data_IF_604892178465
#
_entry.id   IF_604892178465
#
_cell.length_a   1.000
_cell.length_b   1.000
_cell.length_c   1.000
_cell.angle_alpha   90.00
_cell.angle_beta   90.00
_cell.angle_gamma   90.00
#
_symmetry.space_group_name_H-M   'P 1'
#
loop_
_entity.id
_entity.type
_entity.pdbx_description
1 polymer ?
#
# COMPACT_ATOMS: atom_id res chain seq x y z
N UNK A 1 -14.00 13.80 29.59
CA UNK A 1 -13.10 13.11 28.83
C UNK A 1 -14.06 12.37 28.30
N UNK A 2 -14.02 12.34 26.49
CA UNK A 2 -15.07 12.13 25.79
C UNK A 2 -14.68 10.24 25.86
N UNK A 3 -15.99 9.59 25.52
CA UNK A 3 -15.58 7.46 25.63
C UNK A 3 -15.60 7.81 24.07
N UNK A 4 -14.19 6.76 23.97
CA UNK A 4 -13.77 6.68 22.38
C UNK A 4 -14.91 5.31 21.94
N UNK A 5 -15.18 5.24 20.81
CA UNK A 5 -16.13 3.82 20.22
C UNK A 5 -14.89 3.07 20.24
N UNK A 6 -15.37 2.05 19.99
CA UNK A 6 -15.26 0.98 18.87
C UNK A 6 -16.02 1.31 17.52
N UNK A 7 -15.06 0.69 16.42
CA UNK A 7 -15.47 0.83 14.61
C UNK A 7 -17.24 0.95 14.65
N UNK A 8 -17.75 -0.79 15.43
CA UNK A 8 -18.96 -0.57 15.07
C UNK A 8 -20.36 -0.01 16.25
N UNK A 9 -19.72 0.85 17.20
CA UNK A 9 -20.76 1.59 17.58
C UNK A 9 -20.29 3.08 16.88
N UNK A 10 -19.29 3.15 16.38
CA UNK A 10 -19.33 4.57 15.69
C UNK A 10 -19.91 4.44 14.49
N UNK A 11 -19.71 3.36 13.28
CA UNK A 11 -20.51 3.34 12.65
C UNK A 11 -22.31 3.15 12.66
N UNK A 12 -22.64 2.48 13.70
CA UNK A 12 -24.23 2.57 13.88
C UNK A 12 -24.61 4.14 14.47
N UNK A 13 -23.70 4.90 15.16
CA UNK A 13 -23.85 6.27 15.51
C UNK A 13 -23.61 7.24 14.34
N UNK A 14 -22.97 7.27 13.43
CA UNK A 14 -22.68 7.60 11.84
C UNK A 14 -23.80 7.80 11.06
N UNK A 15 -24.50 6.08 10.88
CA UNK A 15 -25.54 5.69 10.29
C UNK A 15 -27.10 6.08 11.05
N UNK A 16 -26.97 6.24 12.44
CA UNK A 16 -28.14 6.93 12.52
C UNK A 16 -28.15 8.64 12.55
N UNK A 17 -26.79 9.19 12.29
CA UNK A 17 -26.96 10.59 12.14
C UNK A 17 -27.49 10.72 10.93
N UNK A 18 -26.99 10.37 10.09
CA UNK A 18 -27.13 9.92 8.48
C UNK A 18 -28.75 10.52 8.40
N UNK A 19 -29.80 9.30 8.79
CA UNK A 19 -31.35 9.20 8.89
C UNK A 19 -31.65 10.09 9.17
N UNK A 20 -31.30 10.52 10.42
CA UNK A 20 -31.84 11.89 11.33
C UNK A 20 -31.87 13.29 10.20
N UNK A 21 -30.22 12.88 9.98
CA UNK A 21 -30.85 14.56 8.67
C UNK A 21 -30.98 14.28 7.35
N UNK A 22 -31.68 13.06 7.21
CA UNK A 22 -32.51 12.80 6.08
C UNK A 22 -31.39 12.40 4.69
N UNK A 23 -30.62 12.25 4.67
CA UNK A 23 -29.39 11.58 3.67
C UNK A 23 -30.29 10.26 3.28
N UNK A 24 -30.05 10.41 1.85
CA UNK A 24 -30.61 9.34 0.94
C UNK A 24 -28.91 8.80 0.34
N UNK A 25 -28.22 9.14 0.22
CA UNK A 25 -27.20 8.57 -0.36
C UNK A 25 -25.72 8.81 -0.05
N UNK A 26 -25.63 8.18 0.98
CA UNK A 26 -24.00 8.03 1.63
C UNK A 26 -23.48 6.61 1.54
N UNK A 27 -22.46 7.14 2.57
CA UNK A 27 -20.99 6.11 2.11
C UNK A 27 -19.74 6.06 3.50
N UNK A 28 -19.63 5.34 3.95
CA UNK A 28 -18.58 5.85 5.49
C UNK A 28 -17.32 4.27 5.12
N UNK A 29 -16.59 5.05 4.96
CA UNK A 29 -15.14 3.90 4.83
C UNK A 29 -14.48 3.98 5.59
N UNK A 30 -14.03 3.31 6.67
CA UNK A 30 -13.31 3.11 7.81
C UNK A 30 -11.93 2.37 7.23
N UNK A 31 -10.59 3.03 7.66
CA UNK A 31 -9.48 2.17 7.69
C UNK A 31 -8.88 1.96 9.04
N UNK A 32 -7.87 1.01 9.52
CA UNK A 32 -7.45 1.03 10.36
C UNK A 32 -6.19 0.15 10.49
N UNK A 33 -4.61 0.80 10.68
CA UNK A 33 -3.48 -0.25 10.31
C UNK A 33 -2.64 0.30 11.49
N UNK A 34 -1.90 -0.79 11.59
CA UNK A 34 -0.89 -0.76 12.74
C UNK A 34 0.43 -1.50 11.75
N UNK A 35 1.97 -1.17 12.21
CA UNK A 35 3.09 -1.45 11.84
C UNK A 35 3.96 -1.65 12.99
N UNK A 36 5.37 -2.41 12.52
CA UNK A 36 6.37 -2.41 13.60
C UNK A 36 7.33 -2.92 12.23
N UNK A 37 8.55 -2.09 12.57
CA UNK A 37 9.17 -2.25 11.60
C UNK A 37 10.88 -2.56 12.44
N UNK A 38 11.46 -3.20 12.14
CA UNK A 38 13.27 -3.07 12.84
C UNK A 38 14.27 -2.42 11.70
N UNK A 39 15.24 -1.76 11.62
CA UNK A 39 16.41 -1.26 10.97
C UNK A 39 17.65 -1.82 11.87
N UNK A 40 18.50 -2.45 11.02
CA UNK A 40 19.71 -3.11 10.96
C UNK A 40 20.76 -1.94 10.56
N UNK A 41 21.79 -1.45 11.26
CA UNK A 41 22.82 -0.72 10.39
C UNK A 41 24.14 -0.85 11.65
N UNK A 42 25.72 -0.99 10.90
CA UNK A 42 26.82 -1.37 11.15
C UNK A 42 26.27 -2.63 12.68
N UNK A 43 25.83 -3.63 12.17
CA UNK A 43 25.28 -4.99 12.78
C UNK A 43 24.80 -4.61 14.16
N UNK A 44 23.87 -3.59 14.33
CA UNK A 44 23.44 -2.82 15.43
C UNK A 44 21.55 -2.59 15.44
N UNK A 45 20.94 -2.75 16.17
CA UNK A 45 19.58 -2.12 15.44
C UNK A 45 19.87 -0.79 15.56
N UNK A 46 19.56 -0.48 14.54
CA UNK A 46 19.40 1.31 14.55
C UNK A 46 18.21 1.74 14.93
N UNK A 47 17.52 1.52 14.78
CA UNK A 47 15.71 2.00 14.49
C UNK A 47 15.01 0.86 14.97
N UNK A 48 13.89 1.27 16.09
CA UNK A 48 12.70 0.58 16.00
C UNK A 48 11.66 1.34 16.20
N UNK A 49 10.54 0.87 14.99
CA UNK A 49 9.10 2.08 14.57
C UNK A 49 8.31 1.00 15.62
N UNK A 50 7.08 1.54 16.05
CA UNK A 50 5.83 1.17 16.10
C UNK A 50 5.10 2.21 15.74
N UNK A 51 4.12 2.29 14.96
CA UNK A 51 2.62 3.00 14.86
C UNK A 51 1.33 2.12 14.32
N UNK A 52 0.56 3.31 14.65
CA UNK A 52 -0.71 2.53 14.33
C UNK A 52 -1.93 3.90 13.85
N UNK A 53 -2.61 3.82 13.01
CA UNK A 53 -3.81 5.02 12.21
C UNK A 53 -4.42 4.15 11.93
N UNK A 54 -5.63 5.43 12.39
CA UNK A 54 -7.21 5.05 11.94
C UNK A 54 -7.44 6.03 11.18
N UNK A 55 -8.37 5.51 10.03
CA UNK A 55 -9.39 7.07 9.40
C UNK A 55 -10.50 6.66 9.03
N UNK A 56 -11.71 7.77 8.95
CA UNK A 56 -12.88 7.10 8.89
C UNK A 56 -13.13 8.59 8.13
N UNK A 57 -13.88 7.96 6.82
CA UNK A 57 -13.93 8.61 5.69
C UNK A 57 -15.59 8.60 5.67
N UNK A 58 -16.26 9.97 5.82
CA UNK A 58 -18.04 10.29 5.08
C UNK A 58 -18.27 10.81 3.69
N UNK A 59 -19.10 10.01 2.94
CA UNK A 59 -19.29 10.99 1.58
C UNK A 59 -20.78 10.65 2.01
N UNK A 60 -21.33 11.35 1.13
CA UNK A 60 -22.65 11.99 0.86
C UNK A 60 -22.96 12.31 -0.21
N UNK A 61 -24.41 12.46 -0.81
CA UNK A 61 -24.42 13.22 -2.08
C UNK A 61 -25.87 14.12 -1.89
N UNK A 62 -25.97 14.88 -2.44
CA UNK A 62 -26.86 16.25 -1.55
C UNK A 62 -26.79 16.59 -3.26
N UNK A 63 -28.23 16.93 -3.70
CA UNK A 63 -28.75 17.45 -5.54
C UNK A 63 -27.56 17.04 -6.40
N UNK A 64 -27.48 15.68 -6.40
CA UNK A 64 -26.13 15.25 -7.34
C UNK A 64 -24.67 15.67 -6.76
N UNK A 65 -24.60 16.61 -5.99
CA UNK A 65 -23.28 16.94 -5.53
C UNK A 65 -22.12 15.97 -4.43
N UNK A 66 -21.10 15.76 -4.53
CA UNK A 66 -20.43 15.15 -3.48
C UNK A 66 -19.89 15.46 -2.66
N UNK A 67 -20.23 15.28 -1.40
CA UNK A 67 -19.72 16.03 -0.48
C UNK A 67 -18.82 14.94 0.57
N UNK A 68 -17.41 15.28 1.27
CA UNK A 68 -17.22 14.50 2.20
C UNK A 68 -16.33 15.07 2.84
N UNK A 69 -16.31 14.22 3.96
CA UNK A 69 -15.69 14.74 5.56
C UNK A 69 -14.83 13.50 6.27
N UNK A 70 -14.02 13.59 6.72
CA UNK A 70 -13.09 12.24 7.26
C UNK A 70 -12.52 12.90 8.55
N UNK A 71 -12.51 12.12 9.83
CA UNK A 71 -12.28 12.11 10.99
C UNK A 71 -11.36 10.85 11.11
N UNK A 72 -10.42 11.24 12.35
CA UNK A 72 -9.21 10.04 13.12
C UNK A 72 -9.73 9.56 14.50
N UNK A 73 -11.26 10.48 15.15
CA UNK A 73 -11.46 10.08 16.34
C UNK A 73 -13.07 9.16 16.06
N UNK A 74 -13.04 8.74 16.85
CA UNK A 74 -14.17 7.74 17.15
C UNK A 74 -15.12 8.24 18.30
N UNK A 75 -15.60 9.51 18.35
CA UNK A 75 -16.57 9.97 19.42
C UNK A 75 -17.84 10.50 19.39
N UNK A 76 -19.27 10.21 19.82
CA UNK A 76 -20.04 10.43 19.13
C UNK A 76 -20.11 12.41 18.60
N UNK A 77 -19.47 13.26 19.28
CA UNK A 77 -19.61 14.04 18.66
C UNK A 77 -19.11 14.51 17.33
N UNK A 78 -17.65 13.62 17.15
CA UNK A 78 -17.25 13.56 15.71
C UNK A 78 -18.16 12.84 14.50
N UNK A 79 -18.81 11.98 14.90
CA UNK A 79 -20.31 11.20 14.29
C UNK A 79 -21.08 12.34 14.02
N UNK A 80 -21.29 13.11 15.06
CA UNK A 80 -22.81 14.66 14.18
C UNK A 80 -21.25 15.11 13.23
N UNK A 81 -20.29 15.57 13.54
CA UNK A 81 -19.45 16.95 12.83
C UNK A 81 -19.04 15.85 11.51
N UNK A 82 -19.18 14.99 11.46
CA UNK A 82 -18.57 14.01 10.08
C UNK A 82 -20.05 14.63 9.29
N UNK A 83 -21.08 13.73 9.53
CA UNK A 83 -22.46 14.57 8.78
C UNK A 83 -22.65 16.10 8.29
N UNK A 84 -22.64 16.33 9.05
CA UNK A 84 -22.50 18.18 9.07
C UNK A 84 -21.45 18.53 7.90
N UNK A 85 -20.41 18.13 8.12
CA UNK A 85 -18.86 18.80 7.71
C UNK A 85 -18.93 17.57 5.92
N UNK A 86 -19.35 16.66 5.42
CA UNK A 86 -19.90 15.91 4.36
C UNK A 86 -20.89 16.89 3.43
N UNK A 87 -21.84 17.55 4.58
CA UNK A 87 -22.91 18.22 4.12
C UNK A 87 -22.98 19.51 3.58
N UNK A 88 -21.75 20.12 4.24
CA UNK A 88 -22.05 21.90 3.95
C UNK A 88 -20.85 21.56 2.75
N UNK A 89 -19.77 20.57 2.92
CA UNK A 89 -19.46 20.24 1.59
C UNK A 89 -19.70 20.11 0.24
N UNK A 90 -20.90 19.41 0.40
CA UNK A 90 -21.64 18.98 -0.81
C UNK A 90 -22.74 20.24 -1.34
N UNK A 91 -22.86 20.93 -0.60
CA UNK A 91 -23.51 22.01 -0.91
C UNK A 91 -22.75 22.92 -1.25
N UNK A 92 -21.31 23.45 -0.87
CA UNK A 92 -20.44 24.06 -1.60
C UNK A 92 -19.59 23.62 -3.09
N UNK A 93 -19.84 22.49 -3.48
CA UNK A 93 -19.25 22.11 -4.37
C UNK A 93 -20.05 22.62 -5.94
N UNK A 94 -19.28 23.52 -6.47
CA UNK A 94 -19.79 23.48 -7.74
C UNK A 94 -19.44 22.94 -9.60
N UNK A 95 -19.33 21.46 -8.70
CA UNK A 95 -19.21 19.98 -9.99
C UNK A 95 -20.19 19.84 -10.46
N UNK A 96 -20.21 19.89 -12.00
CA UNK A 96 -21.49 18.68 -12.38
C UNK A 96 -21.06 17.13 -12.83
N UNK A 97 -20.24 16.93 -12.02
CA UNK A 97 -19.80 15.49 -12.56
C UNK A 97 -20.64 14.70 -12.06
N UNK A 98 -20.97 13.10 -12.48
CA UNK A 98 -22.11 12.57 -11.76
C UNK A 98 -21.51 12.09 -11.02
N UNK A 99 -22.48 11.68 -9.42
CA UNK A 99 -21.68 11.17 -8.50
C UNK A 99 -23.11 10.45 -8.34
N UNK A 100 -22.78 8.92 -7.67
CA UNK A 100 -23.37 8.09 -7.44
C UNK A 100 -22.27 7.06 -5.97
N UNK A 101 -23.79 6.26 -5.36
CA UNK A 101 -23.69 5.77 -4.45
C UNK A 101 -23.44 3.76 -4.61
N UNK A 102 -22.75 2.72 -4.91
CA UNK A 102 -22.21 2.31 -5.34
C UNK A 102 -23.39 0.99 -4.63
N UNK A 103 -24.09 0.00 -5.35
CA UNK A 103 -25.47 -0.83 -5.12
C UNK A 103 -24.70 -1.81 -4.25
N UNK A 104 -25.14 -2.54 -3.58
CA UNK A 104 -24.52 -3.87 -3.10
C UNK A 104 -24.97 -4.89 -4.35
N UNK A 105 -23.88 -6.19 -4.68
CA UNK A 105 -24.18 -6.96 -5.34
C UNK A 105 -24.34 -7.70 -4.54
N UNK A 106 -24.94 -9.13 -5.51
CA UNK A 106 -25.45 -10.63 -5.07
C UNK A 106 -24.13 -11.45 -4.47
N UNK A 107 -23.13 -11.08 -5.18
CA UNK A 107 -21.95 -12.05 -4.75
C UNK A 107 -20.24 -11.33 -4.72
N UNK A 108 -20.23 -11.18 -3.40
CA UNK A 108 -18.75 -10.76 -2.42
C UNK A 108 -18.30 -11.94 -1.88
N UNK A 109 -17.12 -12.31 -2.35
CA UNK A 109 -16.03 -13.16 -1.94
C UNK A 109 -15.68 -12.95 -0.60
N UNK A 110 -15.56 -13.90 0.44
CA UNK A 110 -14.85 -13.50 1.39
C UNK A 110 -13.58 -14.42 1.79
N UNK A 111 -12.41 -13.75 1.76
CA UNK A 111 -11.11 -13.90 1.80
C UNK A 111 -10.97 -14.50 3.55
N UNK A 112 -10.29 -15.65 3.55
CA UNK A 112 -9.82 -15.46 4.98
C UNK A 112 -8.74 -14.75 5.45
N UNK A 113 -9.16 -14.28 6.43
CA UNK A 113 -8.09 -13.29 6.83
C UNK A 113 -6.92 -13.99 7.36
N UNK A 114 -5.44 -13.46 6.47
CA UNK A 114 -3.95 -13.62 6.43
C UNK A 114 -3.91 -14.53 7.79
N UNK A 115 -3.81 -15.80 8.42
CA UNK A 115 -3.69 -16.43 9.67
C UNK A 115 -2.10 -16.19 10.48
N UNK A 116 -1.05 -14.82 9.53
CA UNK A 116 0.06 -14.85 10.28
C UNK A 116 0.02 -14.28 11.05
N UNK A 117 0.18 -14.74 12.57
CA UNK A 117 0.72 -14.24 13.64
C UNK A 117 1.84 -13.15 13.56
N UNK A 118 1.14 -12.00 14.46
CA UNK A 118 2.24 -10.86 14.27
C UNK A 118 3.37 -10.80 15.06
N UNK A 119 5.10 -11.13 14.39
CA UNK A 119 5.83 -11.37 14.87
C UNK A 119 6.29 -11.09 15.97
N UNK A 120 6.58 -11.36 16.93
CA UNK A 120 7.25 -10.70 18.52
C UNK A 120 8.35 -9.81 17.76
N UNK A 121 8.64 -8.37 18.28
CA UNK A 121 9.82 -7.43 18.64
C UNK A 121 11.18 -8.03 18.37
N UNK A 122 10.95 -8.95 19.33
CA UNK A 122 12.42 -9.56 19.03
C UNK A 122 12.52 -10.21 18.02
N UNK A 123 11.77 -11.21 17.26
CA UNK A 123 11.84 -12.08 16.60
C UNK A 123 11.89 -11.29 14.94
N UNK A 124 11.62 -10.04 15.22
CA UNK A 124 11.55 -9.15 13.85
C UNK A 124 13.34 -8.53 13.57
N UNK A 125 13.60 -7.82 15.42
CA UNK A 125 15.05 -7.86 15.53
C UNK A 125 16.29 -8.57 15.45
N UNK A 126 16.13 -9.97 15.78
CA UNK A 126 16.87 -11.35 15.58
C UNK A 126 16.84 -11.90 14.36
N UNK A 127 15.96 -11.87 13.24
CA UNK A 127 15.92 -12.12 11.50
C UNK A 127 16.68 -10.73 11.12
N UNK A 128 16.24 -9.35 11.37
CA UNK A 128 17.12 -8.26 11.20
C UNK A 128 18.82 -8.24 11.14
N UNK A 129 18.86 -8.53 12.59
CA UNK A 129 20.29 -8.85 12.57
C UNK A 129 21.23 -10.38 11.85
N UNK A 130 20.07 -10.59 11.88
CA UNK A 130 20.61 -12.15 11.03
C UNK A 130 20.71 -12.05 9.50
N UNK A 131 20.11 -11.35 8.95
CA UNK A 131 20.04 -10.70 7.59
C UNK A 131 21.10 -10.15 7.49
N UNK A 132 21.21 -8.82 8.37
CA UNK A 132 22.49 -8.19 7.48
C UNK A 132 23.44 -8.83 7.95
N UNK A 133 23.83 -9.82 8.79
CA UNK A 133 25.02 -10.72 9.15
C UNK A 133 25.15 -11.70 7.26
N UNK A 134 24.20 -11.97 7.62
CA UNK A 134 24.60 -12.62 6.06
C UNK A 134 24.55 -11.78 4.57
N UNK A 135 24.26 -10.71 4.94
CA UNK A 135 24.81 -9.46 3.91
C UNK A 135 26.24 -9.48 3.60
N UNK A 136 26.72 -9.54 5.09
CA UNK A 136 27.99 -9.14 5.28
C UNK A 136 28.98 -9.86 4.83
N UNK A 137 28.71 -11.98 5.11
CA UNK A 137 29.29 -13.07 4.46
C UNK A 137 28.84 -13.14 3.08
N UNK A 138 28.14 -12.39 2.40
CA UNK A 138 28.03 -13.03 1.07
C UNK A 138 29.10 -12.58 0.10
N UNK A 139 29.29 -11.38 0.72
CA UNK A 139 30.95 -11.09 -0.63
C UNK A 139 31.96 -9.94 0.11
N UNK A 140 32.92 -10.26 0.08
CA UNK A 140 34.09 -9.65 0.86
C UNK A 140 34.20 -8.18 0.76
N UNK A 141 33.52 -7.82 -0.31
CA UNK A 141 33.26 -6.20 -1.19
C UNK A 141 32.27 -5.93 -0.50
N UNK A 142 31.02 -6.58 0.29
CA UNK A 142 30.68 -5.48 0.82
C UNK A 142 31.19 -4.77 2.03
N UNK A 143 30.26 -3.53 2.32
CA UNK A 143 31.03 -2.13 2.92
C UNK A 143 30.21 -1.39 3.92
N UNK A 144 30.22 -0.68 4.86
CA UNK A 144 29.63 -0.36 5.42
C UNK A 144 29.00 0.94 4.94
N UNK A 145 27.27 1.10 5.37
CA UNK A 145 26.51 1.71 4.41
C UNK A 145 25.32 0.42 3.58
N UNK A 146 25.69 -0.51 4.41
CA UNK A 146 24.53 -1.80 4.00
C UNK A 146 23.38 -1.69 5.26
N UNK A 147 22.51 -1.52 5.06
CA UNK A 147 21.39 -1.70 5.71
C UNK A 147 20.62 -3.42 6.00
N UNK A 148 19.60 -3.19 6.70
CA UNK A 148 18.40 -4.43 6.74
C UNK A 148 17.21 -3.82 7.34
N UNK A 149 16.00 -4.01 6.78
CA UNK A 149 15.07 -4.23 7.70
C UNK A 149 14.33 -4.93 7.71
N UNK A 150 13.30 -5.48 8.90
CA UNK A 150 12.17 -6.37 8.51
C UNK A 150 11.13 -5.67 9.25
N UNK A 151 9.88 -5.88 9.07
CA UNK A 151 8.19 -5.35 9.53
C UNK A 151 7.55 -6.25 9.21
N UNK A 152 6.78 -5.77 10.24
CA UNK A 152 5.25 -6.54 10.27
C UNK A 152 4.08 -5.26 9.79
N UNK A 153 3.43 -5.67 8.83
CA UNK A 153 2.01 -4.51 8.81
C UNK A 153 0.76 -5.51 8.68
N UNK A 154 -0.22 -5.20 9.32
CA UNK A 154 -1.64 -5.23 9.31
C UNK A 154 -2.32 -3.90 8.82
N UNK A 155 -3.81 -4.10 8.37
CA UNK A 155 -4.67 -3.68 8.05
C UNK A 155 -5.95 -3.67 8.05
N UNK A 156 -7.12 -3.48 8.60
CA UNK A 156 -8.53 -3.67 8.50
C UNK A 156 -9.26 -2.18 7.31
N UNK A 157 -9.92 -2.85 6.35
CA UNK A 157 -10.66 -1.74 5.87
C UNK A 157 -12.25 -2.46 6.46
N UNK A 158 -13.10 -1.53 5.89
CA UNK A 158 -14.61 -1.35 6.12
C UNK A 158 -15.36 -0.56 5.08
N UNK A 159 -16.35 -1.17 4.77
CA UNK A 159 -17.05 0.45 4.00
C UNK A 159 -18.63 -0.65 4.17
N UNK A 160 -19.21 0.66 4.43
CA UNK A 160 -20.71 0.68 4.57
C UNK A 160 -21.57 1.76 3.54
N UNK A 161 -22.92 1.60 3.39
CA UNK A 161 -23.53 2.47 2.06
C UNK A 161 -24.72 2.56 2.58
N UNK A 162 -25.45 3.38 1.74
CA UNK A 162 -26.97 3.56 2.07
C UNK A 162 -27.88 2.75 1.11
N UNK A 163 -27.34 1.96 0.59
CA UNK A 163 -27.68 0.90 -0.69
C UNK A 163 -27.28 -0.45 -0.21
N UNK A 164 -26.84 -0.71 0.64
CA UNK A 164 -27.04 -1.95 1.27
C UNK A 164 -25.71 -3.22 1.67
N UNK A 165 -24.51 -1.81 0.67
CA UNK A 165 -23.08 -2.45 0.83
C UNK A 165 -22.44 -1.98 2.63
N UNK A 166 -22.09 -3.70 2.87
CA UNK A 166 -21.35 -3.62 4.25
C UNK A 166 -20.56 -4.90 4.45
N UNK A 167 -19.54 -4.35 3.86
CA UNK A 167 -18.04 -5.18 3.45
C UNK A 167 -16.78 -4.92 4.86
N UNK A 168 -16.06 -5.66 5.20
CA UNK A 168 -15.11 -5.74 5.62
C UNK A 168 -14.10 -6.22 5.64
N UNK A 169 -12.84 -6.23 5.36
CA UNK A 169 -11.92 -6.83 5.04
C UNK A 169 -9.89 -6.52 6.17
N UNK A 170 -9.57 -7.70 6.15
CA UNK A 170 -8.02 -7.43 6.44
C UNK A 170 -7.17 -7.98 5.96
N UNK A 171 -5.79 -7.47 5.62
CA UNK A 171 -4.32 -7.77 5.56
C UNK A 171 -3.63 -7.79 5.91
N UNK A 172 -2.60 -8.66 6.42
CA UNK A 172 -1.79 -8.96 7.37
C UNK A 172 -0.33 -9.09 6.16
N UNK A 173 0.55 -9.09 6.24
CA UNK A 173 2.05 -9.38 5.96
C UNK A 173 3.24 -9.09 6.62
N UNK A 174 4.45 -9.68 6.48
CA UNK A 174 5.70 -9.27 7.04
C UNK A 174 6.05 -9.40 5.83
N UNK A 175 7.58 -8.49 5.78
CA UNK A 175 8.17 -8.21 5.07
C UNK A 175 9.97 -7.80 5.70
N UNK A 176 11.09 -8.31 4.81
CA UNK A 176 12.56 -7.88 4.77
C UNK A 176 13.12 -7.70 3.83
N UNK A 177 14.17 -6.52 4.09
CA UNK A 177 14.50 -5.98 3.35
C UNK A 177 16.20 -5.29 3.25
N UNK A 178 16.92 -5.85 2.23
CA UNK A 178 18.54 -5.81 2.55
C UNK A 178 19.11 -4.63 1.14
N UNK A 179 19.40 -3.97 1.99
CA UNK A 179 20.52 -3.03 0.98
C UNK A 179 21.84 -3.45 1.25
N UNK A 180 22.51 -3.82 0.10
CA UNK A 180 24.00 -4.18 0.15
C UNK A 180 24.49 -3.00 -0.57
N UNK A 181 25.66 -2.31 -0.09
CA UNK A 181 26.57 -1.69 -0.44
C UNK A 181 27.55 -2.40 -1.22
N UNK A 182 28.13 -2.70 -2.17
CA UNK A 182 29.62 -2.96 -2.49
C UNK A 182 30.74 -2.09 -3.12
N UNK A 183 31.96 -2.55 -2.77
CA UNK A 183 33.06 -1.45 -3.21
C UNK A 183 34.20 -2.20 -4.29
N UNK A 184 34.37 -1.55 -5.34
CA UNK A 184 35.06 -2.02 -5.92
C UNK A 184 36.88 -1.92 -5.58
N UNK A 185 37.24 -0.73 -4.78
CA UNK A 185 38.15 0.30 -4.17
C UNK A 185 37.89 1.36 -4.70
N UNK A 186 37.51 1.86 -5.99
CA UNK A 186 37.47 3.35 -6.35
C UNK A 186 35.70 3.85 -6.34
N UNK A 187 35.07 2.78 -6.69
CA UNK A 187 33.27 3.26 -6.64
C UNK A 187 32.93 2.24 -5.81
N UNK A 188 31.37 2.68 -5.45
CA UNK A 188 30.41 1.97 -4.60
C UNK A 188 29.31 1.81 -5.64
N UNK A 189 28.77 0.09 -5.30
CA UNK A 189 27.70 -0.07 -6.25
C UNK A 189 26.56 -0.48 -5.24
N UNK A 190 25.35 0.06 -5.44
CA UNK A 190 24.20 -0.33 -4.31
C UNK A 190 23.66 -1.63 -5.12
N UNK A 191 22.42 -2.75 -4.38
CA UNK A 191 21.48 -3.38 -5.01
C UNK A 191 20.89 -4.30 -3.63
N UNK A 192 19.45 -4.66 -3.75
CA UNK A 192 18.75 -4.46 -3.31
C UNK A 192 17.77 -6.06 -2.90
N UNK A 193 17.55 -6.79 -2.26
CA UNK A 193 16.92 -7.52 -2.03
C UNK A 193 15.30 -7.72 -0.84
N UNK A 194 14.28 -8.48 -1.17
CA UNK A 194 13.31 -8.33 -0.76
C UNK A 194 12.69 -9.69 -0.78
N UNK A 195 11.58 -9.81 0.32
CA UNK A 195 10.76 -10.65 0.35
C UNK A 195 9.80 -10.60 1.54
N UNK A 196 8.14 -10.68 1.53
CA UNK A 196 7.00 -9.91 1.28
C UNK A 196 6.52 -11.78 1.75
N UNK A 197 5.74 -11.93 3.05
CA UNK A 197 4.81 -12.68 3.66
C UNK A 197 5.03 -13.31 4.94
N UNK A 198 5.04 -14.24 4.96
CA UNK A 198 5.14 -14.64 7.03
C UNK A 198 6.63 -14.80 7.01
N UNK A 199 7.29 -14.10 8.36
CA UNK A 199 8.36 -14.14 8.63
C UNK A 199 9.29 -15.52 8.63
N UNK A 200 8.56 -16.01 9.04
CA UNK A 200 8.87 -17.51 9.28
C UNK A 200 9.27 -18.44 7.90
N UNK A 201 8.35 -18.09 7.00
CA UNK A 201 8.63 -18.21 5.54
C UNK A 201 10.23 -17.59 4.84
N UNK A 202 10.92 -16.11 5.25
CA UNK A 202 12.10 -15.78 5.04
C UNK A 202 13.12 -16.54 5.04
N UNK A 203 13.96 -16.52 4.03
CA UNK A 203 15.26 -17.15 4.25
C UNK A 203 16.41 -16.05 4.03
N UNK A 204 16.78 -15.58 5.04
CA UNK A 204 17.58 -14.92 5.14
C UNK A 204 18.66 -14.81 4.09
N UNK A 205 19.70 -16.09 3.97
CA UNK A 205 20.47 -16.13 3.01
C UNK A 205 20.45 -15.50 1.75
N UNK A 206 18.85 -16.36 1.18
CA UNK A 206 18.80 -15.85 0.01
C UNK A 206 18.53 -14.59 -0.25
N UNK A 207 17.73 -13.72 0.36
CA UNK A 207 17.15 -12.26 0.46
C UNK A 207 18.51 -11.21 0.88
N UNK A 208 19.68 -12.18 1.15
CA UNK A 208 21.30 -11.58 1.38
C UNK A 208 21.98 -11.25 -0.06
N UNK A 209 21.89 -13.05 -0.40
CA UNK A 209 22.39 -12.98 -1.68
C UNK A 209 22.23 -12.27 -3.00
N UNK A 210 20.66 -12.26 -3.17
CA UNK A 210 19.89 -11.05 -3.72
C UNK A 210 20.36 -9.79 -4.05
N UNK A 211 20.34 -9.29 -3.05
CA UNK A 211 21.32 -7.94 -2.52
C UNK A 211 22.58 -7.67 -3.23
N UNK A 212 23.03 -8.65 -2.57
CA UNK A 212 24.37 -9.08 -2.77
C UNK A 212 25.08 -8.82 -4.44
N UNK A 213 24.33 -9.99 -4.91
CA UNK A 213 24.53 -10.35 -6.52
C UNK A 213 23.96 -9.21 -7.30
N UNK A 214 22.77 -8.32 -6.82
CA UNK A 214 22.51 -7.33 -7.94
C UNK A 214 23.46 -6.00 -7.60
N UNK A 215 24.39 -5.92 -6.92
CA UNK A 215 25.20 -4.83 -6.62
C UNK A 215 26.36 -5.33 -7.16
N UNK A 216 26.54 -6.46 -7.05
CA UNK A 216 27.81 -6.83 -7.57
C UNK A 216 27.82 -6.98 -8.98
N UNK A 217 26.69 -7.14 -9.88
CA UNK A 217 26.15 -7.14 -11.01
C UNK A 217 26.78 -6.01 -11.62
N UNK A 218 26.71 -4.85 -11.22
CA UNK A 218 26.51 -3.74 -11.49
C UNK A 218 28.05 -3.09 -11.62
N UNK A 219 29.49 -3.70 -11.38
CA UNK A 219 30.75 -3.49 -11.04
C UNK A 219 30.88 -3.39 -12.77
N UNK A 220 31.57 -2.46 -12.73
CA UNK A 220 32.37 -2.15 -14.22
C UNK A 220 31.24 -1.42 -15.25
N UNK A 221 30.02 -0.91 -14.59
CA UNK A 221 29.38 -0.19 -15.65
C UNK A 221 29.86 0.77 -16.02
N UNK A 222 29.46 0.98 -17.80
CA UNK A 222 30.15 2.51 -18.59
C UNK A 222 28.55 2.71 -19.39
N UNK A 223 28.63 4.29 -19.48
CA UNK A 223 27.34 4.69 -19.92
C UNK A 223 27.36 3.89 -21.34
N UNK A 224 26.64 4.06 -22.31
CA UNK A 224 26.37 3.93 -23.23
C UNK A 224 26.51 5.30 -24.46
N UNK A 225 26.57 5.14 -25.72
CA UNK A 225 26.41 6.27 -26.43
C UNK A 225 24.71 6.59 -26.75
N UNK A 226 24.10 7.39 -27.26
CA UNK A 226 22.95 7.47 -27.12
C UNK A 226 22.44 7.07 -29.10
N UNK A 227 21.75 6.16 -28.67
CA UNK A 227 21.23 5.52 -29.63
C UNK A 227 19.55 4.58 -29.27
N UNK A 228 19.26 3.82 -30.66
CA UNK A 228 18.29 3.00 -30.26
C UNK A 228 19.44 1.34 -30.15
N UNK A 229 18.92 0.70 -29.56
CA UNK A 229 18.92 -0.76 -28.71
C UNK A 229 17.98 -1.33 -28.40
N UNK A 230 18.50 -2.46 -28.64
CA UNK A 230 17.13 -4.02 -27.88
C UNK A 230 17.76 -3.97 -26.82
N UNK A 231 16.41 -3.82 -26.04
CA UNK A 231 16.51 -3.30 -24.10
C UNK A 231 15.80 -5.02 -23.92
N UNK A 232 16.40 -5.64 -23.10
CA UNK A 232 15.63 -6.70 -22.44
C UNK A 232 15.67 -6.74 -20.90
N UNK A 233 14.62 -6.19 -20.77
CA UNK A 233 14.12 -5.94 -18.83
C UNK A 233 14.34 -7.13 -18.15
N UNK A 234 15.07 -7.51 -17.06
CA UNK A 234 15.04 -8.30 -15.91
C UNK A 234 13.27 -8.04 -15.44
N UNK A 235 12.83 -9.43 -14.73
CA UNK A 235 11.74 -9.04 -14.15
C UNK A 235 11.14 -8.31 -13.32
N UNK A 236 12.09 -8.24 -12.05
CA UNK A 236 12.41 -7.08 -11.07
C UNK A 236 12.45 -5.29 -12.40
N UNK A 237 13.12 -5.26 -13.25
CA UNK A 237 13.10 -4.07 -13.68
C UNK A 237 11.54 -3.46 -13.66
N UNK A 238 11.04 -4.32 -14.54
CA UNK A 238 9.96 -4.55 -15.46
C UNK A 238 8.08 -4.29 -14.73
N UNK A 239 8.43 -5.09 -13.39
CA UNK A 239 7.65 -5.18 -12.50
C UNK A 239 8.04 -3.39 -11.93
N UNK A 240 8.80 -2.60 -11.28
CA UNK A 240 9.06 -1.25 -11.32
C UNK A 240 8.27 -0.66 -12.03
N UNK A 241 8.61 -0.89 -13.34
CA UNK A 241 8.50 0.14 -14.62
C UNK A 241 6.83 0.16 -14.85
N UNK A 242 6.11 -1.46 -14.91
CA UNK A 242 4.37 -1.16 -14.82
C UNK A 242 4.16 -0.69 -13.15
N UNK A 243 4.99 -0.64 -12.06
CA UNK A 243 4.54 -0.38 -11.19
C UNK A 243 4.25 1.33 -11.05
N UNK A 244 5.50 2.17 -11.93
CA UNK A 244 5.57 3.68 -11.43
C UNK A 244 4.93 4.19 -12.92
N UNK A 245 4.45 3.71 -13.51
CA UNK A 245 3.31 3.73 -15.08
C UNK A 245 1.84 2.99 -14.89
N UNK A 246 1.95 2.79 -13.12
CA UNK A 246 0.33 2.26 -13.22
C UNK A 246 -0.85 2.93 -13.74
N UNK A 247 -0.88 4.37 -13.14
CA UNK A 247 -1.72 5.13 -13.50
C UNK A 247 -2.14 4.84 -15.24
N UNK A 248 -1.28 4.64 -16.23
CA UNK A 248 -1.81 4.96 -17.39
C UNK A 248 -3.18 4.10 -18.00
N UNK A 249 -3.20 2.37 -16.82
CA UNK A 249 -3.87 1.81 -17.17
C UNK A 249 -5.25 2.02 -16.06
N UNK A 250 -5.34 3.56 -15.28
CA UNK A 250 -6.62 3.84 -14.59
C UNK A 250 -7.81 4.61 -15.22
N UNK A 251 -8.60 3.57 -15.41
CA UNK A 251 -9.78 4.51 -16.04
C UNK A 251 -9.95 6.23 -16.08
N UNK A 252 -9.94 6.62 -14.47
CA UNK A 252 -10.06 7.98 -13.93
C UNK A 252 -8.72 8.70 -14.86
N UNK A 253 -7.67 8.22 -15.12
CA UNK A 253 -6.55 8.90 -15.67
C UNK A 253 -7.20 9.42 -17.03
N UNK A 254 -7.57 8.01 -17.68
CA UNK A 254 -7.93 8.35 -19.48
C UNK A 254 -9.00 9.08 -19.44
N UNK A 255 -9.93 9.13 -18.68
CA UNK A 255 -10.91 10.09 -18.73
C UNK A 255 -10.40 11.15 -18.64
N UNK A 256 -9.71 11.64 -17.55
CA UNK A 256 -9.26 13.62 -17.51
C UNK A 256 -7.93 13.41 -18.79
N UNK A 257 -8.01 12.29 -19.76
CA UNK A 257 -7.08 12.66 -20.49
C UNK A 257 -5.37 12.61 -20.46
N UNK A 258 -5.03 12.33 -19.38
CA UNK A 258 -3.71 11.86 -18.66
C UNK A 258 -3.17 10.82 -19.17
N UNK A 259 -3.74 9.91 -19.43
CA UNK A 259 -3.78 8.50 -19.75
C UNK A 259 -2.58 8.22 -21.72
N UNK A 260 -1.75 7.71 -21.98
CA UNK A 260 -1.17 7.56 -23.57
C UNK A 260 -2.42 6.34 -23.61
N UNK A 261 -3.04 5.87 -23.03
CA UNK A 261 -4.44 5.07 -23.74
C UNK A 261 -5.63 5.18 -23.52
N UNK A 262 -5.69 6.53 -23.03
CA UNK A 262 -7.18 6.94 -23.33
C UNK A 262 -7.81 7.11 -24.91
N UNK A 263 -8.96 6.66 -25.25
CA UNK A 263 -9.51 5.91 -25.85
C UNK A 263 -8.91 4.97 -26.73
N UNK A 264 -7.76 4.89 -26.73
CA UNK A 264 -7.50 2.50 -27.12
C UNK A 264 -8.30 1.47 -26.67
N UNK A 265 -9.48 1.79 -26.06
CA UNK A 265 -10.33 0.78 -25.99
C UNK A 265 -10.58 -0.23 -27.07
N UNK A 266 -10.20 -1.32 -26.60
CA UNK A 266 -10.70 -2.58 -28.12
C UNK A 266 -9.23 -2.61 -28.73
N UNK A 267 -7.85 -1.80 -28.65
CA UNK A 267 -7.42 -1.73 -29.19
C UNK A 267 -6.15 -2.83 -29.27
N UNK A 268 -4.98 -2.90 -29.68
CA UNK A 268 -3.68 -3.57 -29.65
C UNK A 268 -2.95 -2.58 -28.80
N UNK A 269 -2.41 -2.66 -27.55
CA UNK A 269 -1.27 -1.64 -26.84
C UNK A 269 -0.39 -2.07 -26.64
N UNK A 270 -0.14 -3.98 -27.25
CA UNK A 270 1.16 -4.19 -26.72
C UNK A 270 1.26 -5.59 -27.96
N UNK A 271 2.59 -6.31 -27.49
CA UNK A 271 2.44 -7.47 -28.45
C UNK A 271 1.86 -8.56 -27.85
N UNK A 272 1.42 -9.51 -29.11
CA UNK A 272 0.38 -10.29 -28.28
C UNK A 272 0.81 -11.40 -27.15
N UNK A 273 2.41 -11.33 -27.01
CA UNK A 273 2.52 -12.27 -25.59
C UNK A 273 2.38 -11.80 -24.52
N UNK A 274 2.02 -10.51 -24.20
CA UNK A 274 1.81 -9.57 -22.57
C UNK A 274 0.53 -9.40 -22.58
N UNK A 275 0.00 -10.26 -21.35
CA UNK A 275 -0.92 -9.98 -21.31
C UNK A 275 -0.66 -8.93 -19.45
N UNK A 276 -1.77 -7.76 -19.48
CA UNK A 276 -1.91 -7.35 -17.64
C UNK A 276 -3.19 -7.61 -17.47
N UNK A 277 -3.03 -8.30 -16.44
CA UNK A 277 -4.86 -8.41 -15.89
C UNK A 277 -4.51 -7.62 -13.96
N UNK A 278 -6.11 -6.72 -14.41
CA UNK A 278 -6.30 -6.08 -12.74
C UNK A 278 -7.38 -7.43 -12.30
N UNK A 279 -6.41 -7.74 -11.31
CA UNK A 279 -7.39 -8.52 -10.32
C UNK A 279 -7.35 -8.77 -9.01
N UNK A 280 -8.70 -8.01 -8.90
CA UNK A 280 -8.36 -8.00 -7.20
C UNK A 280 -8.78 -9.00 -5.91
N UNK A 281 -8.38 -10.41 -6.64
CA UNK A 281 -8.79 -11.30 -5.64
C UNK A 281 -7.28 -12.10 -5.84
#
# INVERSE_FOLDING_TARGET
MEIRMNYQEFKNAVLAAAKENNLKDYELYYTESSGTSVEAYQSEINTFTSESSLGVCFKCIINGKTGYASTENLTADDALSLIKRATENALSIESDEPSFIHKAGDNYLSFEAPTDLEPGSSELADFTLKLQSEVYKADKRVVDGTMSASGYESSRYALCNSNGLDLEDTAAFSYSYAAALVSDGENKYDGDGIASGSLEGFDAAKIAAEAVDDAVSTIGYTSVPSGKYTVVFSSKVMAALLSTYSSVFCADTAQKGLSLLAGKENTNVAADLLTLTDDPL
#
